data_IF_677088913342
#
_entry.id   IF_677088913342
#
_cell.length_a   1.000
_cell.length_b   1.000
_cell.length_c   1.000
_cell.angle_alpha   90.00
_cell.angle_beta   90.00
_cell.angle_gamma   90.00
#
_symmetry.space_group_name_H-M   'P 1'
#
loop_
_entity.id
_entity.type
_entity.pdbx_description
1 polymer ?
#
# COMPACT_ATOMS: atom_id res chain seq x y z
N UNK A 1 1.66 -11.20 10.86
CA UNK A 1 1.33 -9.97 9.64
C UNK A 1 -0.17 -10.36 9.75
N UNK A 2 -1.06 -9.11 9.45
CA UNK A 2 -2.23 -9.83 9.48
C UNK A 2 -3.03 -10.92 8.03
N UNK A 3 -3.76 -11.12 8.14
CA UNK A 3 -4.60 -12.75 6.94
C UNK A 3 -4.62 -11.43 5.76
N UNK A 4 -4.48 -12.20 4.22
CA UNK A 4 -5.05 -11.44 3.10
C UNK A 4 -6.38 -11.44 3.47
N UNK A 5 -7.25 -12.05 3.69
CA UNK A 5 -8.75 -12.01 3.35
C UNK A 5 -9.27 -11.04 4.07
N UNK A 6 -8.77 -10.89 5.90
CA UNK A 6 -9.03 -9.56 6.60
C UNK A 6 -8.22 -8.25 5.90
N UNK A 7 -7.54 -8.37 5.21
CA UNK A 7 -7.05 -6.81 4.95
C UNK A 7 -7.83 -6.61 3.33
N UNK A 8 -8.02 -7.47 2.20
CA UNK A 8 -9.09 -7.68 1.76
C UNK A 8 -10.28 -7.57 1.73
N UNK A 9 -11.05 -7.88 3.24
CA UNK A 9 -12.45 -7.03 3.70
C UNK A 9 -12.58 -5.84 3.66
N UNK A 10 -11.43 -5.09 4.63
CA UNK A 10 -11.34 -4.04 4.71
C UNK A 10 -11.25 -3.16 3.78
N UNK A 11 -10.14 -3.61 2.84
CA UNK A 11 -10.31 -2.45 1.40
C UNK A 11 -11.70 -2.79 0.56
N UNK A 12 -11.84 -4.05 0.49
CA UNK A 12 -13.33 -3.57 -0.14
C UNK A 12 -14.26 -3.40 0.57
N UNK A 13 -14.48 -3.40 1.83
CA UNK A 13 -15.83 -2.23 2.82
C UNK A 13 -15.04 -0.61 2.29
N UNK A 14 -14.07 0.33 2.35
CA UNK A 14 -13.40 0.95 1.96
C UNK A 14 -14.25 1.51 0.53
N UNK A 15 -13.69 0.65 -0.46
CA UNK A 15 -14.22 0.61 -1.78
C UNK A 15 -15.75 0.92 -1.97
N UNK A 16 -16.45 -0.39 -1.96
CA UNK A 16 -17.71 -0.09 -1.56
C UNK A 16 -18.35 0.87 -0.71
N UNK A 17 -17.73 1.92 -0.23
CA UNK A 17 -18.07 2.92 0.05
C UNK A 17 -17.94 3.94 0.10
N UNK A 18 -16.81 4.20 -0.91
CA UNK A 18 -16.15 5.45 -1.75
C UNK A 18 -15.30 5.86 -0.62
N UNK A 19 -14.57 5.25 0.47
CA UNK A 19 -13.63 6.37 1.72
C UNK A 19 -12.43 5.91 1.07
N UNK A 20 -11.92 7.15 1.18
CA UNK A 20 -10.37 7.08 1.31
C UNK A 20 -9.99 6.09 2.01
N UNK A 21 -8.61 5.29 1.47
CA UNK A 21 -7.88 4.43 2.56
C UNK A 21 -6.33 4.71 2.91
N UNK A 22 -5.76 5.02 4.18
CA UNK A 22 -4.86 5.26 4.52
C UNK A 22 -3.94 3.98 5.23
N UNK A 23 -3.18 3.51 5.11
CA UNK A 23 -2.56 2.57 5.11
C UNK A 23 -0.88 2.06 5.55
N UNK A 24 -1.10 1.89 6.97
CA UNK A 24 0.99 1.83 7.07
C UNK A 24 1.30 0.88 6.60
N UNK A 25 2.36 0.29 5.98
CA UNK A 25 3.55 -0.16 5.10
C UNK A 25 4.87 -0.47 5.40
N UNK A 26 5.33 -0.32 6.17
CA UNK A 26 7.01 0.05 6.51
C UNK A 26 7.26 -1.21 5.73
N UNK A 27 7.09 -2.68 5.58
CA UNK A 27 7.67 -3.77 5.08
C UNK A 27 7.27 -3.64 3.79
N UNK A 28 7.88 -4.47 2.77
CA UNK A 28 7.84 -4.28 1.33
C UNK A 28 6.71 -5.84 1.31
N UNK A 29 6.86 -6.97 2.16
CA UNK A 29 5.38 -7.65 2.57
C UNK A 29 4.10 -6.58 2.57
N UNK A 30 4.46 -6.23 3.02
CA UNK A 30 3.37 -5.00 3.61
C UNK A 30 2.62 -4.53 2.88
N UNK A 31 3.98 -3.78 1.72
CA UNK A 31 3.12 -3.18 0.63
C UNK A 31 2.17 -4.04 -0.85
N UNK A 32 3.01 -5.26 -0.95
CA UNK A 32 2.50 -6.29 -1.37
C UNK A 32 1.09 -6.35 -1.27
N UNK A 33 0.59 -7.14 0.38
CA UNK A 33 -0.70 -7.17 0.70
C UNK A 33 -1.28 -5.92 0.52
N UNK A 34 -0.91 -5.00 0.52
CA UNK A 34 -1.91 -3.67 0.12
C UNK A 34 -2.40 -3.70 -1.58
N UNK A 35 -1.50 -3.14 -2.40
CA UNK A 35 -1.33 -3.75 -3.46
C UNK A 35 -2.29 -4.46 -4.07
N UNK A 36 -2.66 -5.74 -3.79
CA UNK A 36 -3.24 -7.09 -4.10
C UNK A 36 -4.65 -6.68 -3.64
N UNK A 37 -4.73 -6.20 -2.62
CA UNK A 37 -5.89 -5.98 -2.14
C UNK A 37 -7.04 -4.60 -2.69
N UNK A 38 -5.93 -3.55 -3.16
CA UNK A 38 -6.60 -2.61 -3.91
C UNK A 38 -6.97 -2.72 -5.21
N UNK A 39 -5.76 -3.51 -6.02
CA UNK A 39 -6.05 -4.47 -6.91
C UNK A 39 -7.49 -5.09 -7.31
N UNK A 40 -7.62 -5.69 -6.63
CA UNK A 40 -8.98 -6.56 -6.76
C UNK A 40 -10.24 -5.99 -6.58
N UNK A 41 -9.94 -5.22 -5.41
CA UNK A 41 -11.19 -3.95 -5.20
C UNK A 41 -11.55 -3.16 -6.41
N UNK A 42 -10.22 -2.67 -6.88
CA UNK A 42 -10.70 -1.98 -8.21
C UNK A 42 -10.65 -2.56 -9.29
N UNK A 43 -10.68 -3.93 -9.67
CA UNK A 43 -11.10 -4.76 -10.48
C UNK A 43 -13.00 -4.79 -10.07
N UNK A 44 -13.40 -4.38 -9.29
CA UNK A 44 -14.72 -4.46 -9.01
C UNK A 44 -15.68 -3.20 -8.77
N UNK A 45 -15.07 -1.93 -8.15
CA UNK A 45 -15.25 -0.92 -7.80
C UNK A 45 -14.80 0.03 -9.02
N UNK A 46 -14.31 -0.10 -9.85
CA UNK A 46 -13.31 0.91 -10.63
C UNK A 46 -12.36 1.37 -10.07
N UNK A 47 -11.42 2.40 -10.59
CA UNK A 47 -10.34 3.13 -10.07
C UNK A 47 -10.40 4.37 -9.69
N UNK A 48 -11.64 5.06 -8.81
CA UNK A 48 -12.12 6.63 -9.87
C UNK A 48 -11.26 7.48 -9.00
N UNK A 49 -9.97 7.69 -8.73
CA UNK A 49 -9.32 8.89 -7.53
C UNK A 49 -9.52 8.38 -6.28
N UNK A 50 -9.24 7.50 -5.91
CA UNK A 50 -9.72 7.19 -4.61
C UNK A 50 -8.77 8.06 -3.26
N UNK A 51 -7.70 8.60 -3.58
CA UNK A 51 -6.36 9.46 -3.29
C UNK A 51 -5.74 7.97 -2.00
N UNK A 52 -6.01 6.59 -2.02
CA UNK A 52 -5.75 5.38 -1.56
C UNK A 52 -4.05 5.76 -1.59
N UNK A 53 -3.72 6.01 -0.29
CA UNK A 53 -2.19 6.09 0.61
C UNK A 53 -1.52 5.26 1.56
N UNK A 54 -0.41 4.65 0.40
CA UNK A 54 0.87 3.91 1.17
C UNK A 54 1.54 5.23 2.16
N UNK A 55 1.45 4.60 3.66
CA UNK A 55 2.13 5.01 4.64
C UNK A 55 3.48 4.46 5.28
N UNK A 56 4.72 5.48 5.42
CA UNK A 56 5.99 5.20 5.52
C UNK A 56 6.61 4.42 4.23
N UNK A 57 6.63 3.45 3.99
CA UNK A 57 7.10 2.77 2.82
C UNK A 57 8.29 2.51 3.03
N UNK A 58 8.92 2.26 4.02
CA UNK A 58 10.63 2.30 3.87
C UNK A 58 11.38 1.10 3.24
N UNK A 59 10.39 -0.11 2.67
CA UNK A 59 11.32 -1.11 2.36
C UNK A 59 10.89 -1.42 1.10
N UNK A 60 9.38 -0.08 0.35
CA UNK A 60 8.85 -0.28 -1.20
C UNK A 60 10.12 -0.64 -2.15
N UNK A 61 9.80 -1.63 -2.92
CA UNK A 61 10.31 -1.82 -4.24
C UNK A 61 10.42 -1.66 -5.93
N UNK A 62 11.27 -1.25 -6.44
CA UNK A 62 10.83 -1.20 -7.63
C UNK A 62 9.65 -1.29 -8.07
N UNK A 63 9.50 -2.71 -8.55
CA UNK A 63 8.23 -3.02 -8.88
C UNK A 63 6.72 -2.85 -8.41
N UNK A 64 6.66 -2.44 -7.10
CA UNK A 64 5.87 -2.24 -6.50
C UNK A 64 5.78 -0.74 -6.58
N UNK A 65 6.56 0.38 -6.70
CA UNK A 65 6.42 1.36 -7.42
C UNK A 65 5.42 1.95 -8.66
N UNK A 66 6.07 0.47 -9.71
CA UNK A 66 4.94 0.77 -10.48
C UNK A 66 3.82 -0.27 -10.49
N UNK A 67 3.44 -0.31 -9.55
CA UNK A 67 2.05 -1.36 -9.45
C UNK A 67 1.45 -0.15 -8.63
N UNK A 68 2.17 0.59 -7.32
CA UNK A 68 1.59 1.92 -7.00
C UNK A 68 1.00 2.77 -7.93
N UNK A 69 1.74 2.92 -9.19
CA UNK A 69 1.19 4.20 -10.45
C UNK A 69 0.08 3.57 -11.18
N UNK A 70 0.20 2.22 -11.36
CA UNK A 70 -0.67 1.49 -11.92
C UNK A 70 -2.46 1.64 -11.02
N UNK A 71 -2.74 1.76 -10.30
CA UNK A 71 -3.49 1.12 -9.42
C UNK A 71 -3.80 2.94 -8.81
N UNK A 72 -2.78 3.80 -8.91
CA UNK A 72 -2.99 5.26 -8.28
C UNK A 72 -3.07 5.34 -6.75
N UNK A 73 -1.97 5.01 -6.32
CA UNK A 73 -2.05 5.18 -4.93
C UNK A 73 -1.12 5.72 -4.36
N UNK A 74 -1.11 6.39 -3.81
CA UNK A 74 -0.31 7.80 -3.74
C UNK A 74 0.96 7.32 -2.53
N UNK A 75 2.13 8.01 -2.67
CA UNK A 75 3.24 7.33 -1.35
C UNK A 75 3.33 8.20 -0.45
N UNK A 76 3.07 8.46 0.85
CA UNK A 76 3.84 8.92 2.14
C UNK A 76 4.55 8.37 2.63
N UNK A 77 5.79 8.87 2.01
CA UNK A 77 6.93 8.29 2.54
C UNK A 77 7.55 8.87 3.27
N UNK A 78 8.12 8.24 4.40
CA UNK A 78 8.79 8.24 5.05
C UNK A 78 10.82 8.68 5.20
N UNK A 79 11.27 8.91 4.44
CA UNK A 79 12.53 8.65 4.05
C UNK A 79 13.76 8.85 5.10
N UNK A 80 13.43 9.79 6.44
CA UNK A 80 14.01 9.80 7.69
C UNK A 80 14.37 8.73 8.07
N UNK A 81 13.34 7.72 8.09
CA UNK A 81 13.69 5.93 8.46
C UNK A 81 14.80 5.69 7.98
N UNK A 82 14.99 5.75 6.79
CA UNK A 82 16.15 4.92 5.81
C UNK A 82 17.49 6.02 6.14
N UNK A 83 17.33 7.16 6.01
CA UNK A 83 18.49 8.10 6.27
C UNK A 83 18.80 7.41 7.63
N UNK A 84 18.06 7.55 9.08
CA UNK A 84 18.87 6.99 10.20
C UNK A 84 19.01 5.76 10.24
N UNK A 85 18.40 5.07 10.02
CA UNK A 85 18.51 3.36 10.03
C UNK A 85 18.50 2.50 8.76
N UNK A 86 18.79 3.05 7.95
CA UNK A 86 18.78 2.35 7.00
C UNK A 86 20.03 0.75 6.44
N UNK A 87 21.07 1.59 7.45
CA UNK A 87 21.76 0.86 7.57
C UNK A 87 21.98 -0.64 8.36
N UNK A 88 20.65 -0.77 9.38
CA UNK A 88 20.37 -1.53 9.84
C UNK A 88 19.71 -2.53 9.30
N UNK A 89 19.53 -2.72 7.97
CA UNK A 89 19.34 -3.90 7.13
C UNK A 89 19.76 -4.12 6.20
N UNK A 90 21.24 -4.21 6.21
CA UNK A 90 22.60 -4.28 5.28
C UNK A 90 22.54 -5.51 6.42
N UNK A 91 23.20 -6.70 5.39
CA UNK A 91 23.48 -7.93 6.13
C UNK A 91 25.06 -8.17 5.03
#
# INVERSE_FOLDING_TARGET
MPNDKDVENIVNMAFANNWQLLSHTNGDAAADQLISAVAKASAKYGNEDRRTTLVHGQLVRMDQLSQMKKYDIAGSFFPMHTFYWGDWYKK
#
